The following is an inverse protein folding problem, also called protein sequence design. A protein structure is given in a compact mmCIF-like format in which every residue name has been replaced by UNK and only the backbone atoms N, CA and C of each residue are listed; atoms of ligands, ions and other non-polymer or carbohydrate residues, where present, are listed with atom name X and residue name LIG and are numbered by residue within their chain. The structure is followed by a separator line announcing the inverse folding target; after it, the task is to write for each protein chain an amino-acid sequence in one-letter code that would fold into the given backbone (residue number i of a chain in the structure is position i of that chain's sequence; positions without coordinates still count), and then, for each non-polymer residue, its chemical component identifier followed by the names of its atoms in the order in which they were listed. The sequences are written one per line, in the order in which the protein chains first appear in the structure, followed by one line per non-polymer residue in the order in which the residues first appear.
data_IF_432711528391
#
_entry.id   IF_432711528391
#
_cell.length_a   1.000
_cell.length_b   1.000
_cell.length_c   1.000
_cell.angle_alpha   90.00
_cell.angle_beta   90.00
_cell.angle_gamma   90.00
#
_symmetry.space_group_name_H-M   'P 1'
#
loop_
_entity.id
_entity.type
_entity.pdbx_description
1 polymer ?
#
# COMPACT_ATOMS: atom_id res chain seq x y z
N UNK A 1 9.13 -31.16 62.19
CA UNK A 1 9.34 -30.10 62.11
C UNK A 1 10.01 -29.74 60.55
N UNK A 2 9.06 -29.00 60.28
CA UNK A 2 9.31 -28.57 58.89
C UNK A 2 10.74 -29.06 58.03
N UNK A 3 10.85 -29.09 56.91
CA UNK A 3 11.81 -28.77 55.75
C UNK A 3 10.42 -27.45 54.91
N UNK A 4 10.88 -26.54 54.96
CA UNK A 4 10.91 -25.24 54.31
C UNK A 4 11.31 -25.53 52.74
N UNK A 5 11.10 -25.93 51.84
CA UNK A 5 11.31 -25.52 50.47
C UNK A 5 11.26 -24.33 50.40
N UNK A 6 12.67 -23.31 49.84
CA UNK A 6 12.53 -22.29 48.65
C UNK A 6 11.71 -22.26 47.55
N UNK A 7 11.51 -22.09 47.00
CA UNK A 7 10.80 -21.40 45.84
C UNK A 7 11.35 -20.48 45.02
N UNK A 8 12.02 -20.91 44.14
CA UNK A 8 12.26 -20.22 42.86
C UNK A 8 11.11 -19.25 42.37
N UNK A 9 10.89 -18.31 42.81
CA UNK A 9 10.34 -17.37 42.07
C UNK A 9 10.90 -16.89 40.69
N UNK A 10 10.75 -17.33 39.58
CA UNK A 10 11.22 -17.16 38.23
C UNK A 10 10.14 -16.40 37.36
N UNK A 11 9.32 -15.50 37.63
CA UNK A 11 8.49 -15.24 36.79
C UNK A 11 8.76 -15.22 35.52
N UNK A 12 8.12 -16.56 34.84
CA UNK A 12 7.87 -16.17 33.75
C UNK A 12 7.03 -15.28 33.26
N UNK A 13 7.95 -13.72 32.49
CA UNK A 13 7.47 -13.05 31.71
C UNK A 13 6.53 -14.11 30.64
N UNK A 14 5.09 -14.26 30.37
CA UNK A 14 4.70 -14.63 29.15
C UNK A 14 5.75 -13.64 27.70
N UNK A 15 6.44 -14.93 26.64
CA UNK A 15 6.89 -14.09 25.44
C UNK A 15 5.63 -13.32 25.26
N UNK A 16 5.34 -12.07 25.10
CA UNK A 16 4.63 -11.22 24.48
C UNK A 16 4.59 -11.32 23.11
N UNK A 17 3.38 -11.49 22.14
CA UNK A 17 3.50 -11.48 20.87
C UNK A 17 4.36 -11.51 20.24
N UNK A 18 5.02 -11.96 19.11
CA UNK A 18 6.23 -12.02 18.60
C UNK A 18 5.85 -10.74 17.93
N UNK A 19 7.39 -10.19 18.04
CA UNK A 19 7.91 -8.59 17.68
C UNK A 19 7.39 -8.85 15.85
N UNK A 20 6.64 -8.20 15.29
CA UNK A 20 6.40 -7.85 14.13
C UNK A 20 7.49 -7.82 13.59
N UNK A 21 8.24 -8.72 12.75
CA UNK A 21 9.12 -8.64 11.71
C UNK A 21 8.79 -8.06 10.50
N UNK A 22 9.58 -6.70 10.44
CA UNK A 22 8.94 -5.65 9.48
C UNK A 22 9.98 -6.21 8.05
N UNK A 23 8.82 -6.59 7.34
CA UNK A 23 9.54 -7.04 5.72
C UNK A 23 9.93 -5.90 4.99
N UNK A 24 10.64 -6.07 3.37
CA UNK A 24 11.23 -5.33 2.79
C UNK A 24 10.47 -3.69 2.85
N UNK A 25 11.19 -2.69 2.74
CA UNK A 25 10.70 -1.61 2.89
C UNK A 25 10.42 -1.33 1.41
N UNK A 26 9.30 -0.27 0.82
CA UNK A 26 9.44 -0.14 -0.45
C UNK A 26 10.91 -0.15 -1.19
N UNK A 27 10.58 -0.16 -2.81
CA UNK A 27 11.71 -0.02 -3.18
C UNK A 27 11.38 1.50 -4.12
N UNK A 28 12.28 2.37 -3.67
CA UNK A 28 12.70 3.91 -4.80
C UNK A 28 13.19 4.25 -6.34
N UNK A 29 11.65 3.64 -6.54
CA UNK A 29 12.20 3.84 -7.83
C UNK A 29 11.95 5.40 -8.59
N UNK A 30 13.10 5.31 -9.61
CA UNK A 30 13.68 6.95 -9.89
C UNK A 30 12.53 7.35 -10.92
N UNK A 31 12.02 8.77 -10.25
CA UNK A 31 11.29 9.94 -10.73
C UNK A 31 11.67 10.28 -11.95
N UNK A 32 11.35 10.12 -13.08
CA UNK A 32 11.55 10.92 -14.23
C UNK A 32 10.87 12.00 -14.86
N UNK A 33 11.51 12.91 -15.29
CA UNK A 33 10.62 14.02 -15.90
C UNK A 33 9.51 13.32 -17.16
N UNK A 34 8.21 14.40 -17.19
CA UNK A 34 7.97 13.45 -18.95
C UNK A 34 8.63 13.47 -20.06
N UNK A 35 9.01 12.39 -20.29
CA UNK A 35 9.50 11.54 -21.86
C UNK A 35 8.42 11.24 -22.94
N UNK A 36 7.20 11.40 -22.20
CA UNK A 36 6.72 11.33 -23.50
C UNK A 36 5.59 12.19 -24.48
N UNK A 37 5.88 11.91 -25.78
CA UNK A 37 5.07 13.61 -26.61
C UNK A 37 3.18 13.11 -26.26
N UNK A 38 2.92 13.67 -25.34
CA UNK A 38 1.12 13.84 -25.62
C UNK A 38 0.45 15.22 -25.30
N UNK A 39 -0.57 15.12 -26.08
CA UNK A 39 -1.30 16.31 -26.38
C UNK A 39 -2.92 16.48 -25.23
N UNK A 40 -3.10 14.83 -24.50
CA UNK A 40 -4.22 14.88 -24.44
C UNK A 40 -4.07 14.10 -22.71
N UNK A 41 -3.11 13.41 -21.84
CA UNK A 41 -3.29 13.09 -21.13
C UNK A 41 -2.11 14.02 -19.83
N UNK A 42 -3.25 13.84 -18.61
CA UNK A 42 -2.77 14.42 -17.55
C UNK A 42 -1.67 13.91 -16.86
N UNK A 43 -0.56 13.76 -17.08
CA UNK A 43 0.35 13.01 -16.42
C UNK A 43 0.88 13.99 -15.02
N UNK A 44 0.47 13.18 -13.71
CA UNK A 44 1.24 13.53 -12.46
C UNK A 44 2.73 13.16 -12.27
N UNK A 45 3.06 11.78 -12.48
CA UNK A 45 4.35 11.41 -12.74
C UNK A 45 4.70 10.28 -12.71
N UNK A 46 6.01 10.22 -13.15
CA UNK A 46 6.46 8.85 -13.83
C UNK A 46 7.71 8.51 -13.39
N UNK A 47 7.89 6.61 -13.01
CA UNK A 47 8.70 6.02 -12.81
C UNK A 47 9.13 5.57 -13.57
N UNK A 48 11.01 5.36 -13.60
CA UNK A 48 11.43 4.21 -14.57
C UNK A 48 11.64 2.60 -13.42
N UNK A 49 11.28 1.81 -14.25
CA UNK A 49 10.73 0.49 -14.17
C UNK A 49 12.64 -0.01 -13.42
N UNK A 50 13.58 0.29 -14.10
CA UNK A 50 14.63 0.03 -14.52
C UNK A 50 14.70 -1.18 -15.69
N UNK A 51 13.58 -2.10 -16.81
CA UNK A 51 13.48 -2.74 -17.22
C UNK A 51 13.24 -2.14 -18.50
N UNK A 52 13.48 -1.12 -18.82
CA UNK A 52 13.38 0.10 -19.98
C UNK A 52 11.84 -0.14 -20.50
N UNK A 53 10.86 -0.21 -19.44
CA UNK A 53 9.59 0.55 -19.18
C UNK A 53 9.89 1.51 -18.06
N UNK A 54 8.64 1.87 -18.55
CA UNK A 54 7.87 3.42 -17.09
C UNK A 54 6.63 3.03 -16.60
N UNK A 55 6.42 3.05 -15.55
CA UNK A 55 5.29 3.38 -15.06
C UNK A 55 4.60 4.96 -15.18
N UNK A 56 3.34 5.02 -15.66
CA UNK A 56 2.89 6.65 -14.78
C UNK A 56 1.22 6.65 -14.79
N UNK A 57 1.52 7.61 -13.49
CA UNK A 57 0.08 8.08 -13.23
C UNK A 57 -0.41 8.61 -13.84
N UNK A 58 -1.31 8.69 -14.68
CA UNK A 58 -2.06 9.73 -15.27
C UNK A 58 -3.61 9.62 -15.75
N UNK A 59 -4.55 10.83 -15.85
CA UNK A 59 -5.96 10.98 -16.29
C UNK A 59 -5.69 10.01 -16.86
N UNK A 60 -7.49 9.44 -16.84
CA UNK A 60 -8.26 8.56 -18.14
C UNK A 60 -8.21 8.89 -19.29
N UNK A 61 -8.16 8.03 -20.25
CA UNK A 61 -8.33 8.74 -21.70
C UNK A 61 -10.22 8.65 -22.33
N UNK A 62 -10.56 7.95 -21.20
CA UNK A 62 -12.10 7.50 -21.62
C UNK A 62 -12.75 8.54 -21.34
N UNK A 63 -13.33 9.54 -22.19
CA UNK A 63 -14.36 10.38 -22.08
C UNK A 63 -15.64 10.21 -20.92
N UNK A 64 -15.93 8.96 -20.75
CA UNK A 64 -17.02 8.50 -20.01
C UNK A 64 -16.49 8.00 -18.19
N UNK A 65 -15.48 8.39 -17.84
CA UNK A 65 -15.14 7.56 -17.39
C UNK A 65 -13.92 8.60 -16.05
N UNK A 66 -14.21 9.27 -15.02
CA UNK A 66 -13.51 10.13 -14.61
C UNK A 66 -12.31 9.45 -13.75
N UNK A 67 -11.31 9.96 -13.52
CA UNK A 67 -10.23 9.61 -12.59
C UNK A 67 -9.14 8.98 -13.04
N UNK A 68 -7.84 8.73 -12.01
CA UNK A 68 -6.79 8.33 -13.00
C UNK A 68 -6.33 7.33 -12.45
N UNK A 69 -5.43 6.03 -13.10
CA UNK A 69 -4.53 4.93 -12.95
C UNK A 69 -3.52 5.12 -13.58
N UNK A 70 -3.22 3.88 -13.56
CA UNK A 70 -1.18 3.53 -13.76
C UNK A 70 -1.08 2.96 -15.00
N UNK A 71 -0.63 3.61 -15.97
CA UNK A 71 -0.31 3.17 -17.09
C UNK A 71 1.29 2.47 -17.23
N UNK A 72 1.48 1.26 -17.81
CA UNK A 72 3.04 0.67 -18.09
C UNK A 72 3.07 0.82 -19.44
N UNK A 73 4.36 1.16 -19.78
CA UNK A 73 4.26 1.74 -21.05
C UNK A 73 5.71 1.72 -21.90
N UNK A 74 6.68 1.05 -22.87
CA UNK A 74 7.63 1.77 -23.10
C UNK A 74 7.79 2.91 -24.29
N UNK A 75 9.05 3.50 -24.06
CA UNK A 75 8.79 4.87 -25.13
C UNK A 75 9.37 3.79 -26.55
N UNK A 76 9.19 4.72 -27.46
CA UNK A 76 9.56 4.60 -29.02
C UNK A 76 10.24 5.76 -29.43
N UNK A 77 11.33 5.41 -30.12
CA UNK A 77 12.39 6.50 -30.42
C UNK A 77 12.13 7.98 -31.57
N UNK A 78 10.79 7.71 -31.64
CA UNK A 78 10.37 9.23 -31.75
C UNK A 78 9.46 10.06 -30.66
N UNK A 79 9.63 9.40 -29.61
CA UNK A 79 9.09 9.72 -28.11
C UNK A 79 7.75 9.37 -28.09
N UNK A 80 7.17 8.52 -29.19
CA UNK A 80 5.60 8.65 -28.51
C UNK A 80 5.64 7.57 -27.43
N UNK A 81 4.90 6.88 -26.76
CA UNK A 81 4.76 5.83 -25.94
C UNK A 81 3.61 4.77 -26.48
N UNK A 82 4.62 3.43 -25.94
CA UNK A 82 4.03 1.94 -26.72
C UNK A 82 2.72 1.80 -25.07
N UNK A 83 1.62 1.83 -25.14
CA UNK A 83 1.16 1.66 -23.70
C UNK A 83 0.77 -0.10 -24.01
N UNK A 84 1.34 -0.73 -22.94
CA UNK A 84 1.98 -2.04 -22.54
C UNK A 84 0.20 -2.53 -21.72
N UNK A 85 0.19 -1.90 -20.61
CA UNK A 85 -0.94 -2.04 -19.51
C UNK A 85 -1.44 -1.06 -18.81
N UNK A 86 -2.54 -0.87 -18.43
CA UNK A 86 -2.89 -0.20 -17.66
C UNK A 86 -4.10 -0.61 -16.51
N UNK A 87 -3.77 -0.15 -15.51
CA UNK A 87 -4.86 -0.53 -13.89
C UNK A 87 -6.13 0.20 -14.37
N UNK A 88 -6.70 -0.77 -12.99
CA UNK A 88 -8.10 0.15 -12.79
C UNK A 88 -7.94 1.18 -12.39
N UNK A 89 -9.23 2.36 -12.55
CA UNK A 89 -8.85 3.73 -12.30
C UNK A 89 -9.23 3.58 -10.70
N UNK A 90 -8.83 4.95 -10.03
CA UNK A 90 -9.36 5.48 -9.07
C UNK A 90 -10.23 6.47 -9.34
N UNK A 91 -11.81 5.78 -8.69
CA UNK A 91 -13.10 6.24 -8.89
C UNK A 91 -13.05 7.95 -8.01
N UNK A 92 -13.05 8.57 -8.84
CA UNK A 92 -13.16 10.19 -7.73
C UNK A 92 -12.09 10.98 -7.37
N UNK A 93 -10.76 10.13 -8.03
CA UNK A 93 -9.81 10.25 -7.40
C UNK A 93 -8.73 11.57 -8.36
N UNK A 94 -8.47 12.53 -8.19
CA UNK A 94 -6.90 13.87 -8.34
C UNK A 94 -6.25 13.18 -8.24
N UNK A 95 -5.62 12.63 -7.40
CA UNK A 95 -3.99 12.96 -7.23
C UNK A 95 -4.39 10.73 -6.39
N UNK A 96 -2.78 10.09 -6.95
CA UNK A 96 -2.44 9.24 -6.54
C UNK A 96 -0.75 8.49 -6.29
N UNK A 97 -0.57 8.30 -5.25
CA UNK A 97 0.90 8.00 -5.30
C UNK A 97 1.37 6.53 -4.72
N UNK A 98 1.68 6.23 -5.89
CA UNK A 98 1.91 4.69 -5.89
C UNK A 98 3.34 4.59 -4.90
N UNK A 99 3.36 3.53 -4.25
CA UNK A 99 4.43 3.17 -3.60
C UNK A 99 4.72 1.74 -4.09
N UNK A 100 6.04 1.22 -4.03
CA UNK A 100 6.46 0.18 -4.83
C UNK A 100 7.35 -1.06 -4.11
N UNK A 101 6.83 -1.88 -3.99
CA UNK A 101 7.62 -3.09 -3.17
C UNK A 101 7.70 -4.65 -4.52
N UNK A 102 9.17 -4.50 -4.51
CA UNK A 102 9.63 -5.69 -5.93
C UNK A 102 9.55 -7.01 -5.10
N UNK A 103 9.28 -7.89 -6.12
CA UNK A 103 8.81 -9.18 -6.14
C UNK A 103 10.11 -10.01 -7.26
N UNK A 104 11.02 -10.52 -6.34
CA UNK A 104 12.11 -11.32 -6.95
C UNK A 104 11.99 -11.88 -8.30
N UNK A 105 11.11 -12.82 -8.21
CA UNK A 105 10.19 -14.06 -9.17
C UNK A 105 8.95 -13.85 -9.18
N UNK A 106 8.43 -13.60 -10.62
CA UNK A 106 9.62 -12.92 -11.43
C UNK A 106 10.25 -12.18 -11.63
N UNK A 107 11.27 -11.61 -12.09
CA UNK A 107 12.11 -10.32 -11.84
C UNK A 107 11.15 -9.48 -12.64
N UNK A 108 11.28 -8.19 -12.44
CA UNK A 108 10.37 -6.85 -12.92
C UNK A 108 9.31 -6.90 -12.08
N UNK A 109 8.47 -7.76 -11.33
CA UNK A 109 7.09 -7.94 -10.40
C UNK A 109 7.14 -6.87 -9.70
N UNK A 110 5.93 -6.20 -9.64
CA UNK A 110 6.00 -5.66 -7.86
C UNK A 110 4.80 -5.67 -7.44
N UNK A 111 4.33 -5.61 -5.73
CA UNK A 111 3.06 -5.07 -5.99
C UNK A 111 3.43 -3.62 -5.21
N UNK A 112 1.93 -3.14 -5.40
CA UNK A 112 2.12 -1.30 -5.58
C UNK A 112 0.68 -1.21 -4.65
N UNK A 113 0.99 -0.27 -3.29
CA UNK A 113 0.08 0.39 -2.49
C UNK A 113 0.23 1.81 -3.31
N UNK A 114 -1.45 1.70 -4.14
CA UNK A 114 -1.75 2.96 -4.89
C UNK A 114 -2.17 3.68 -3.91
N UNK A 115 -2.19 4.82 -3.38
CA UNK A 115 -2.91 5.69 -2.85
C UNK A 115 -3.55 6.33 -3.61
N UNK A 116 -5.07 6.65 -2.93
CA UNK A 116 -5.11 7.20 -3.84
C UNK A 116 -5.96 8.69 -2.85
N UNK A 117 -6.59 9.75 -3.48
CA UNK A 117 -7.13 10.78 -2.66
C UNK A 117 -7.44 12.08 -3.28
N UNK A 118 -7.87 13.50 -2.48
CA UNK A 118 -7.31 14.85 -3.14
C UNK A 118 -6.58 15.49 -2.35
N UNK A 119 -7.23 15.84 -0.84
CA UNK A 119 -6.40 16.34 -0.17
C UNK A 119 -5.90 15.89 1.15
N UNK A 120 -6.81 14.65 1.01
CA UNK A 120 -6.29 13.39 2.12
C UNK A 120 -6.21 12.32 1.21
N UNK A 121 -5.64 11.40 2.00
CA UNK A 121 -6.07 9.94 1.48
C UNK A 121 -7.41 9.04 1.68
N UNK A 122 -7.52 8.62 0.54
CA UNK A 122 -8.89 7.06 0.91
C UNK A 122 -8.45 6.09 1.05
N UNK A 123 -6.92 5.49 0.91
CA UNK A 123 -6.87 4.28 1.77
C UNK A 123 -5.68 3.76 0.44
N UNK A 124 -5.11 2.49 0.08
CA UNK A 124 -4.60 1.91 -0.83
C UNK A 124 -5.27 1.11 -1.12
N UNK A 125 -4.80 1.22 -2.53
CA UNK A 125 -5.49 -0.07 -3.53
C UNK A 125 -4.24 -1.00 -3.91
N UNK A 126 -4.38 -2.31 -3.49
CA UNK A 126 -3.17 -3.23 -3.83
C UNK A 126 -3.31 -3.54 -5.16
N UNK A 127 -2.19 -3.49 -5.66
CA UNK A 127 -1.94 -3.70 -7.54
C UNK A 127 -1.06 -4.45 -7.21
N UNK A 128 -1.28 -6.09 -8.23
CA UNK A 128 0.30 -6.60 -8.51
C UNK A 128 0.48 -6.39 -9.90
N UNK A 129 1.84 -5.92 -10.10
CA UNK A 129 2.02 -5.78 -11.63
C UNK A 129 3.22 -6.49 -12.19
N UNK A 130 2.79 -7.51 -13.23
CA UNK A 130 3.53 -8.01 -13.72
C UNK A 130 3.92 -7.50 -15.52
N UNK A 131 3.50 -8.34 -16.61
CA UNK A 131 3.03 -8.06 -17.66
C UNK A 131 1.84 -7.21 -17.32
N UNK A 132 1.02 -7.07 -16.84
CA UNK A 132 -0.41 -6.91 -16.71
C UNK A 132 -0.53 -6.17 -15.45
N UNK A 133 -1.88 -5.43 -14.80
CA UNK A 133 -2.23 -5.10 -13.47
C UNK A 133 -3.60 -5.65 -13.30
N UNK A 134 -3.04 -6.49 -12.17
CA UNK A 134 -4.48 -7.08 -11.39
C UNK A 134 -4.47 -6.36 -10.23
N UNK A 135 -6.01 -5.92 -9.90
CA UNK A 135 -6.22 -5.19 -8.28
C UNK A 135 -7.21 -6.23 -7.25
N UNK A 136 -5.80 -6.54 -6.27
CA UNK A 136 -5.99 -7.45 -5.18
C UNK A 136 -6.76 -6.98 -3.92
N UNK A 137 -7.51 -5.90 -3.89
CA UNK A 137 -8.36 -5.48 -2.94
C UNK A 137 -7.85 -4.02 -2.51
N UNK A 138 -8.21 -3.39 -1.07
CA UNK A 138 -8.40 -2.45 -0.87
C UNK A 138 -8.12 -2.63 0.46
N UNK A 139 -6.88 -1.61 1.11
CA UNK A 139 -6.30 -1.38 2.22
C UNK A 139 -7.18 -0.45 2.81
N UNK A 140 -7.95 -0.22 3.51
CA UNK A 140 -8.56 0.91 4.54
C UNK A 140 -8.13 1.89 5.34
N UNK A 141 -6.59 1.99 5.09
CA UNK A 141 -5.59 2.53 6.17
C UNK A 141 -4.81 3.84 5.77
N UNK A 142 -4.60 4.21 6.29
CA UNK A 142 -3.80 5.99 5.90
C UNK A 142 -2.78 6.39 7.58
N UNK A 143 -1.94 7.37 6.83
CA UNK A 143 -0.82 7.97 7.71
C UNK A 143 -1.38 9.20 8.78
N UNK A 144 -1.66 8.94 10.18
CA UNK A 144 -2.22 9.85 10.71
C UNK A 144 -1.54 10.88 10.85
N UNK A 145 -0.96 12.09 9.99
CA UNK A 145 -0.09 13.24 10.30
C UNK A 145 -0.44 14.19 11.30
N UNK A 146 0.36 15.16 12.08
CA UNK A 146 -0.52 15.82 12.64
C UNK A 146 0.38 17.11 12.18
N UNK A 147 -0.45 17.82 11.33
CA UNK A 147 0.25 19.61 10.88
C UNK A 147 -0.56 20.49 11.74
N UNK A 148 0.65 21.43 11.96
CA UNK A 148 0.34 22.56 12.82
C UNK A 148 0.29 23.88 11.57
N UNK A 149 -0.85 24.28 11.67
CA UNK A 149 -1.00 25.57 10.83
C UNK A 149 -1.39 26.77 11.90
N UNK A 150 -0.57 27.77 11.92
CA UNK A 150 -0.55 28.66 12.84
C UNK A 150 -0.45 27.96 14.46
N UNK A 151 -1.51 28.62 15.56
CA UNK A 151 -1.79 28.22 16.67
C UNK A 151 -2.84 26.84 16.50
N UNK A 152 -2.69 26.25 15.67
CA UNK A 152 -3.74 25.11 15.55
C UNK A 152 -2.99 23.80 15.16
N UNK A 153 -3.27 22.35 15.68
CA UNK A 153 -3.21 21.57 15.10
C UNK A 153 -4.32 20.72 14.79
N UNK A 154 -3.99 20.16 13.25
CA UNK A 154 -4.94 19.10 12.87
C UNK A 154 -4.40 17.87 12.89
N UNK A 155 -5.22 16.92 12.56
CA UNK A 155 -4.81 15.55 11.89
C UNK A 155 -5.36 15.37 10.21
N UNK A 156 -4.43 15.15 9.72
CA UNK A 156 -4.37 15.22 8.02
C UNK A 156 -3.88 13.50 8.05
N UNK A 157 -4.99 12.82 7.17
CA UNK A 157 -4.89 11.58 6.80
C UNK A 157 -4.21 11.38 5.01
N UNK A 158 -2.76 11.00 5.31
CA UNK A 158 -1.68 10.94 4.68
C UNK A 158 -1.51 9.80 3.95
N UNK A 159 -0.42 9.45 2.89
CA UNK A 159 0.02 8.37 2.40
C UNK A 159 0.49 6.94 2.95
N UNK A 160 -0.18 6.29 3.73
CA UNK A 160 0.46 5.61 4.54
C UNK A 160 1.77 4.43 3.50
N UNK A 161 1.84 4.53 1.81
CA UNK A 161 3.00 3.72 1.17
C UNK A 161 3.71 3.45 1.74
N UNK A 162 4.72 4.39 2.19
CA UNK A 162 6.21 4.74 2.42
C UNK A 162 6.36 4.06 3.73
N UNK A 163 5.62 3.82 4.62
CA UNK A 163 5.70 3.21 5.87
C UNK A 163 5.50 1.16 5.49
N UNK A 164 5.15 1.49 4.50
CA UNK A 164 4.45 -0.30 4.18
C UNK A 164 5.76 -0.86 4.51
N UNK A 165 5.71 -2.21 4.84
CA UNK A 165 6.90 -2.87 4.91
C UNK A 165 6.07 -4.53 4.10
N UNK A 166 6.59 -5.21 3.48
CA UNK A 166 6.32 -6.38 2.74
C UNK A 166 7.06 -7.64 3.08
N UNK A 167 7.04 -9.02 3.82
CA UNK A 167 7.43 -9.76 3.88
C UNK A 167 6.35 -11.02 2.87
N UNK A 168 7.19 -11.97 2.14
CA UNK A 168 6.47 -12.36 1.49
C UNK A 168 7.02 -14.04 2.52
N UNK A 169 5.94 -14.82 2.27
CA UNK A 169 5.74 -16.49 3.10
C UNK A 169 5.41 -17.42 2.02
N UNK A 170 5.43 -18.07 1.47
CA UNK A 170 5.31 -18.90 0.51
C UNK A 170 4.46 -17.88 -0.40
N UNK A 171 3.14 -18.27 -0.83
CA UNK A 171 2.28 -17.21 -1.76
C UNK A 171 1.55 -16.71 -0.56
N UNK A 172 1.90 -16.00 0.09
CA UNK A 172 1.22 -15.23 0.86
C UNK A 172 2.08 -13.94 1.08
N UNK A 173 1.33 -12.58 0.28
CA UNK A 173 2.04 -11.59 0.86
C UNK A 173 1.27 -10.65 2.51
N UNK A 174 2.10 -10.59 3.16
CA UNK A 174 2.08 -9.72 4.40
C UNK A 174 2.57 -8.50 4.30
N UNK A 175 1.64 -7.64 4.51
CA UNK A 175 1.66 -5.82 4.62
C UNK A 175 1.81 -5.60 6.17
N UNK A 176 2.46 -4.62 6.94
CA UNK A 176 2.59 -4.32 7.80
C UNK A 176 3.20 -2.66 7.75
N UNK A 177 3.41 -1.75 8.76
CA UNK A 177 3.80 -0.62 9.10
C UNK A 177 4.74 -0.30 9.78
N UNK A 178 6.04 0.66 9.16
CA UNK A 178 7.16 0.99 10.29
C UNK A 178 6.63 2.13 10.51
N UNK A 179 5.43 2.23 11.44
CA UNK A 179 5.14 3.35 12.47
C UNK A 179 4.29 3.50 13.63
N UNK A 180 4.24 4.37 14.59
CA UNK A 180 3.29 4.06 16.03
C UNK A 180 1.83 3.97 15.35
N UNK A 181 1.29 4.47 14.69
CA UNK A 181 -0.20 4.78 14.61
C UNK A 181 -0.64 4.58 13.05
N UNK A 182 -1.82 4.29 12.86
CA UNK A 182 -2.64 4.36 11.42
C UNK A 182 -3.71 4.50 12.01
N UNK A 183 -4.39 5.54 10.90
CA UNK A 183 -6.12 5.63 10.87
C UNK A 183 -6.56 4.75 9.88
N UNK A 184 -7.57 3.79 10.88
CA UNK A 184 -8.11 2.72 9.80
C UNK A 184 -9.49 2.93 9.79
N UNK A 185 -9.64 3.23 8.40
CA UNK A 185 -11.06 3.60 8.31
C UNK A 185 -12.10 2.78 8.60
N UNK A 186 -12.27 1.50 8.08
CA UNK A 186 -13.19 0.30 8.29
C UNK A 186 -12.12 -1.01 8.45
N UNK A 187 -13.04 -1.02 10.30
CA UNK A 187 -11.91 -2.43 11.25
C UNK A 187 -12.56 -3.70 10.50
N UNK A 188 -13.85 -3.48 9.44
CA UNK A 188 -14.54 -4.97 8.88
C UNK A 188 -15.27 -5.47 10.43
N UNK A 189 -15.12 -4.94 11.38
CA UNK A 189 -16.56 -5.66 12.38
C UNK A 189 -17.64 -4.17 13.55
N UNK A 190 -17.55 -3.77 12.47
CA UNK A 190 -18.23 -2.56 12.68
C UNK A 190 -18.41 -1.35 13.14
N UNK A 191 -16.62 -0.97 13.48
CA UNK A 191 -16.18 0.25 14.04
C UNK A 191 -15.64 1.21 12.67
N UNK A 192 -15.62 2.45 12.18
CA UNK A 192 -14.88 3.23 11.70
C UNK A 192 -14.22 4.48 12.31
N UNK A 193 -13.29 4.45 11.06
CA UNK A 193 -12.51 6.07 11.74
C UNK A 193 -11.54 5.93 12.82
N UNK A 194 -10.48 5.02 13.13
CA UNK A 194 -10.31 4.60 14.48
C UNK A 194 -8.64 5.55 14.07
N UNK A 195 -7.89 5.69 14.78
CA UNK A 195 -6.66 5.62 15.02
C UNK A 195 -6.27 4.52 15.92
N UNK A 196 -5.24 3.19 15.53
CA UNK A 196 -4.50 2.19 15.99
C UNK A 196 -3.33 2.16 16.05
N UNK A 197 -2.85 1.17 17.11
CA UNK A 197 -1.33 0.95 17.08
C UNK A 197 -1.05 0.40 15.56
N UNK A 198 0.33 0.44 14.98
CA UNK A 198 0.12 -0.11 13.63
C UNK A 198 0.73 -1.08 14.11
N UNK A 199 1.16 -1.81 15.03
CA UNK A 199 1.80 -3.10 15.11
C UNK A 199 0.61 -4.24 15.41
N UNK A 200 -0.98 -3.47 15.77
CA UNK A 200 -1.78 -4.22 15.83
C UNK A 200 -2.87 -4.78 14.31
N UNK A 201 -2.29 -4.30 13.50
CA UNK A 201 -2.92 -4.22 12.23
C UNK A 201 -1.68 -5.40 11.44
N UNK A 202 -2.21 -5.66 9.97
CA UNK A 202 -1.82 -6.45 8.95
C UNK A 202 -2.19 -6.85 7.91
N UNK A 203 -2.18 -6.37 7.19
CA UNK A 203 -2.93 -7.18 5.48
C UNK A 203 -2.64 -8.30 5.33
N UNK A 204 -2.89 -9.03 4.70
CA UNK A 204 -2.38 -10.60 4.03
C UNK A 204 -3.37 -11.04 2.83
N UNK A 205 -2.80 -10.80 1.22
CA UNK A 205 -3.06 -11.35 0.33
C UNK A 205 -2.89 -12.91 0.06
N UNK A 206 -3.49 -13.63 -0.12
CA UNK A 206 -3.28 -14.71 -0.65
C UNK A 206 -3.70 -15.35 -1.99
N UNK A 207 -3.81 -15.98 -3.22
CA UNK A 207 -4.41 -16.35 -3.90
C UNK A 207 -5.76 -16.98 -3.96
N UNK A 208 -5.86 -18.29 -2.92
CA UNK A 208 -7.30 -18.60 -2.67
C UNK A 208 -8.36 -17.52 -1.62
N UNK A 209 -7.64 -16.95 -0.96
CA UNK A 209 -8.64 -16.03 0.37
C UNK A 209 -9.04 -14.96 -0.31
N UNK A 210 -8.03 -14.07 -1.18
CA UNK A 210 -7.92 -12.79 -1.49
C UNK A 210 -7.11 -11.63 -0.56
N UNK A 211 -7.34 -10.95 -0.41
CA UNK A 211 -6.60 -9.72 0.79
C UNK A 211 -7.94 -9.99 1.75
N UNK A 212 -7.15 -9.73 3.21
CA UNK A 212 -7.54 -9.80 4.53
C UNK A 212 -6.99 -8.73 5.23
N UNK A 213 -7.77 -8.20 6.46
CA UNK A 213 -6.99 -7.42 7.62
C UNK A 213 -7.13 -8.29 8.45
N UNK A 214 -6.02 -8.23 9.57
CA UNK A 214 -5.74 -9.02 10.84
C UNK A 214 -6.06 -7.33 12.07
N UNK A 215 -6.20 -7.67 12.66
CA UNK A 215 -6.29 -6.58 14.02
C UNK A 215 -6.50 -7.23 15.44
N UNK A 216 -5.25 -7.40 15.88
CA UNK A 216 -5.01 -7.66 17.13
C UNK A 216 -4.94 -9.52 16.74
N UNK A 217 -4.65 -10.03 15.72
CA UNK A 217 -4.62 -11.22 15.53
C UNK A 217 -6.04 -11.90 14.94
N UNK A 218 -6.85 -11.26 14.98
CA UNK A 218 -8.38 -11.46 14.77
C UNK A 218 -8.04 -11.50 13.29
N UNK A 219 -8.69 -11.98 11.93
CA UNK A 219 -8.92 -12.12 11.27
C UNK A 219 -10.21 -11.54 10.39
N UNK A 220 -10.17 -11.07 9.46
CA UNK A 220 -11.40 -10.16 8.93
C UNK A 220 -11.63 -10.23 7.30
N UNK A 221 -12.53 -10.55 6.95
CA UNK A 221 -12.81 -10.56 5.27
C UNK A 221 -12.71 -8.79 5.15
N UNK A 222 -11.98 -8.54 3.42
CA UNK A 222 -12.13 -7.30 3.68
C UNK A 222 -12.96 -7.26 2.36
N UNK A 223 -14.14 -5.99 1.85
CA UNK A 223 -14.47 -6.18 0.45
C UNK A 223 -13.71 -6.39 -0.63
N UNK A 224 -13.66 -7.26 -1.42
CA UNK A 224 -13.54 -7.94 -2.81
C UNK A 224 -13.14 -6.97 -4.00
N UNK A 225 -12.53 -6.89 -4.93
CA UNK A 225 -12.42 -5.63 -5.98
C UNK A 225 -14.04 -5.73 -6.65
N UNK A 226 -14.05 -5.04 -6.81
CA UNK A 226 -15.35 -4.73 -7.87
C UNK A 226 -15.30 -5.18 -9.94
#
# INVERSE_FOLDING_TARGET
MALLWSGCGGGGQEPGPPAIEHGAAPVPLKVVDDNIRHDTLLIQTTFDVGDGTYVMVAGNVDPTFEGIRLYRYALLPDSNARILAYSTGGYDSWTMLPTFFSISDPPGTHLILANFGERESWGQKLLYMDSTFTDLGFLDVAYPEHINEGDTTYLKRTNIGPYGRLALHLDTAVFTFETDSLFLYDDMAGHNDLIVPAHSIRYTYHPDTGLELWQNGQRRAVKRPS
#
